data_IF_951329903797
#
_entry.id   IF_951329903797
#
_cell.length_a   1.000
_cell.length_b   1.000
_cell.length_c   1.000
_cell.angle_alpha   90.00
_cell.angle_beta   90.00
_cell.angle_gamma   90.00
#
_symmetry.space_group_name_H-M   'P 1'
#
loop_
_entity.id
_entity.type
_entity.pdbx_description
1 polymer ?
#
# COMPACT_ATOMS: atom_id res chain seq x y z
N UNK A 1 26.92 4.48 -12.18
CA UNK A 1 27.46 5.87 -10.34
C UNK A 1 26.18 6.60 -11.01
N UNK A 2 25.57 6.98 -9.64
CA UNK A 2 25.14 8.20 -9.79
C UNK A 2 25.40 8.86 -8.24
N UNK A 3 25.54 9.92 -8.57
CA UNK A 3 26.60 11.32 -7.79
C UNK A 3 25.33 12.56 -7.45
N UNK A 4 25.06 12.85 -6.47
CA UNK A 4 24.15 13.58 -5.65
C UNK A 4 24.97 14.09 -4.86
N UNK A 5 24.44 15.91 -5.53
CA UNK A 5 25.12 17.16 -5.21
C UNK A 5 24.14 18.01 -4.56
N UNK A 6 24.80 18.32 -3.05
CA UNK A 6 23.28 18.90 -2.82
C UNK A 6 23.47 20.43 -3.17
N UNK A 7 22.41 21.24 -3.31
CA UNK A 7 22.40 22.48 -3.36
C UNK A 7 23.10 23.24 -2.29
N UNK A 8 24.22 24.64 -2.78
CA UNK A 8 25.11 25.12 -2.02
C UNK A 8 24.70 26.67 -2.47
N UNK A 9 23.91 26.88 -3.31
CA UNK A 9 23.33 28.73 -3.56
C UNK A 9 23.06 28.84 -2.12
N UNK A 10 24.08 30.42 -2.09
CA UNK A 10 23.41 31.39 -0.75
C UNK A 10 22.61 32.66 -1.38
N UNK A 11 22.16 32.70 -2.35
CA UNK A 11 21.21 33.52 -2.93
C UNK A 11 20.46 32.56 -3.80
N UNK A 12 19.03 33.71 -3.54
CA UNK A 12 17.73 33.32 -4.58
C UNK A 12 17.04 32.21 -3.61
N UNK A 13 15.62 32.15 -3.96
CA UNK A 13 14.50 31.22 -3.71
C UNK A 13 13.75 30.94 -5.02
N UNK A 14 13.29 29.60 -5.41
CA UNK A 14 12.63 29.36 -6.03
C UNK A 14 11.66 28.36 -5.13
N UNK A 15 10.23 28.84 -6.07
CA UNK A 15 9.07 28.19 -5.96
C UNK A 15 8.45 27.23 -7.31
N UNK A 16 7.96 26.18 -7.04
CA UNK A 16 7.15 25.07 -8.43
C UNK A 16 5.93 24.51 -7.46
N UNK A 17 5.26 24.43 -7.96
CA UNK A 17 3.91 24.18 -7.71
C UNK A 17 2.92 23.62 -8.84
N UNK A 18 3.12 22.19 -9.01
CA UNK A 18 2.57 21.38 -10.08
C UNK A 18 1.22 21.09 -9.58
N UNK A 19 0.32 20.27 -10.41
CA UNK A 19 -1.04 19.65 -10.39
C UNK A 19 -0.98 18.60 -11.76
N UNK A 20 -1.74 17.61 -11.14
CA UNK A 20 -1.14 16.73 -13.02
C UNK A 20 -2.44 15.81 -12.05
N UNK A 21 -3.16 14.99 -13.66
CA UNK A 21 -4.16 14.18 -13.16
C UNK A 21 -3.88 13.42 -14.53
N UNK A 22 -4.26 12.13 -14.88
CA UNK A 22 -4.46 11.56 -16.13
C UNK A 22 -5.98 11.48 -16.58
N UNK A 23 -5.71 11.40 -17.93
CA UNK A 23 -6.48 11.36 -19.13
C UNK A 23 -7.89 10.75 -18.51
N UNK A 24 -7.74 9.76 -17.51
CA UNK A 24 -8.68 8.38 -17.22
C UNK A 24 -9.69 9.64 -16.07
N UNK A 25 -9.30 10.61 -15.28
CA UNK A 25 -9.54 11.34 -14.30
C UNK A 25 -9.68 10.47 -13.37
N UNK A 26 -8.54 9.95 -12.91
CA UNK A 26 -8.05 9.32 -11.59
C UNK A 26 -7.00 9.75 -11.57
N UNK A 27 -5.88 9.68 -9.84
CA UNK A 27 -4.17 9.69 -9.92
C UNK A 27 -4.09 11.20 -9.83
N UNK A 28 -4.92 12.08 -9.17
CA UNK A 28 -4.90 13.16 -8.90
C UNK A 28 -3.58 13.83 -8.44
N UNK A 29 -2.60 14.35 -8.79
CA UNK A 29 -1.22 14.88 -7.88
C UNK A 29 -1.24 15.97 -7.82
N UNK A 30 -0.89 16.96 -6.52
CA UNK A 30 -0.12 17.88 -6.29
C UNK A 30 0.75 18.17 -5.61
N UNK A 31 2.13 18.57 -6.17
CA UNK A 31 3.05 19.09 -5.10
C UNK A 31 3.39 20.71 -5.83
N UNK A 32 3.94 21.35 -4.18
CA UNK A 32 4.68 22.36 -3.92
C UNK A 32 6.03 21.55 -3.14
N UNK A 33 6.88 22.59 -4.03
CA UNK A 33 8.60 22.46 -3.91
C UNK A 33 8.88 23.87 -3.31
N UNK A 34 9.67 24.16 -2.87
CA UNK A 34 10.43 25.16 -2.56
C UNK A 34 11.94 25.18 -2.33
N UNK A 35 12.58 26.24 -2.82
CA UNK A 35 14.22 25.95 -2.62
C UNK A 35 14.73 27.62 -2.30
N UNK A 36 15.48 27.97 -0.79
CA UNK A 36 15.82 29.23 -0.41
C UNK A 36 16.96 28.99 -0.12
N UNK A 37 18.12 29.89 -0.74
CA UNK A 37 19.71 30.28 -0.49
C UNK A 37 19.31 31.58 -0.01
N UNK A 38 20.48 31.00 1.44
CA UNK A 38 20.70 32.44 2.03
C UNK A 38 22.12 32.65 2.79
N UNK A 39 23.07 33.85 2.79
CA UNK A 39 24.38 33.76 3.00
C UNK A 39 23.88 33.48 4.67
N UNK A 40 24.64 32.61 5.50
CA UNK A 40 25.34 32.18 6.31
C UNK A 40 26.75 32.55 7.04
N UNK A 41 26.57 34.14 7.62
CA UNK A 41 27.96 34.66 7.65
C UNK A 41 28.19 35.33 6.62
N UNK A 42 29.98 35.79 6.32
CA UNK A 42 30.45 36.64 5.46
C UNK A 42 31.09 35.31 4.29
N UNK A 43 31.12 34.14 5.06
CA UNK A 43 31.96 33.18 4.35
C UNK A 43 30.90 32.11 4.33
N UNK A 44 29.65 31.76 4.03
CA UNK A 44 28.84 30.78 4.03
C UNK A 44 27.85 30.53 3.78
N UNK A 45 27.08 29.80 3.23
CA UNK A 45 25.83 29.34 2.79
C UNK A 45 25.20 28.75 3.92
N UNK A 46 23.57 28.98 3.54
CA UNK A 46 22.62 28.03 4.41
C UNK A 46 21.47 27.87 2.84
N UNK A 47 21.33 26.48 2.53
CA UNK A 47 20.31 26.00 1.10
C UNK A 47 19.16 25.66 1.93
N UNK A 48 17.94 25.96 1.99
CA UNK A 48 17.13 24.92 2.74
C UNK A 48 15.93 24.66 1.37
N UNK A 49 15.19 23.30 1.68
CA UNK A 49 14.97 22.61 0.30
C UNK A 49 13.75 22.28 1.52
N UNK A 50 12.09 22.59 0.62
CA UNK A 50 11.19 22.00 0.94
C UNK A 50 10.23 21.31 0.08
N UNK A 51 9.80 20.50 0.19
CA UNK A 51 8.69 19.70 -0.69
C UNK A 51 7.32 19.03 0.12
N UNK A 52 6.44 19.33 -0.73
CA UNK A 52 5.13 18.96 0.19
C UNK A 52 3.96 18.20 -1.18
N UNK A 53 3.83 16.87 -1.10
CA UNK A 53 2.77 16.26 -2.28
C UNK A 53 1.89 15.69 -1.94
N UNK A 54 0.94 15.38 -2.22
CA UNK A 54 -0.40 14.13 -1.91
C UNK A 54 -0.17 13.65 -3.60
N UNK A 55 -1.45 12.38 -3.51
CA UNK A 55 -1.35 11.48 -5.00
C UNK A 55 -2.50 10.85 -4.49
N UNK A 56 -3.88 11.15 -5.19
CA UNK A 56 -4.50 10.11 -4.90
C UNK A 56 -4.32 8.72 -5.73
N UNK A 57 -5.01 7.29 -5.37
CA UNK A 57 -4.83 6.28 -6.05
C UNK A 57 -5.35 6.51 -7.93
N UNK A 58 -5.05 5.07 -8.55
CA UNK A 58 -5.56 5.24 -9.74
C UNK A 58 -6.38 4.05 -9.62
N UNK A 59 -7.66 4.20 -10.07
CA UNK A 59 -8.64 3.24 -10.10
C UNK A 59 -9.46 2.78 -11.14
N UNK A 60 -8.25 2.12 -12.44
CA UNK A 60 -8.62 1.36 -13.31
C UNK A 60 -8.32 0.28 -13.35
N UNK A 61 -8.72 -0.28 -12.95
CA UNK A 61 -9.22 -1.87 -12.19
C UNK A 61 -9.68 -2.97 -13.51
N UNK A 62 -9.11 -3.98 -13.88
CA UNK A 62 -10.05 -4.24 -14.93
C UNK A 62 -10.34 -5.69 -14.13
N UNK A 63 -11.37 -6.46 -14.36
CA UNK A 63 -12.08 -7.48 -13.53
C UNK A 63 -11.33 -9.07 -14.01
N UNK A 64 -10.84 -9.34 -13.03
CA UNK A 64 -10.04 -10.69 -13.33
C UNK A 64 -10.69 -11.76 -13.89
N UNK A 65 -10.57 -12.34 -14.71
CA UNK A 65 -10.86 -14.00 -15.13
C UNK A 65 -11.80 -14.81 -14.30
N UNK A 66 -10.75 -14.82 -12.84
CA UNK A 66 -11.24 -15.36 -11.63
C UNK A 66 -12.13 -15.29 -11.08
N UNK A 67 -12.17 -13.74 -11.03
CA UNK A 67 -13.14 -12.96 -9.61
C UNK A 67 -14.44 -13.26 -10.93
N UNK A 68 -14.28 -12.93 -12.23
CA UNK A 68 -15.63 -13.02 -13.04
C UNK A 68 -16.16 -15.03 -13.27
N UNK A 69 -15.53 -15.84 -12.70
CA UNK A 69 -15.92 -16.85 -12.75
C UNK A 69 -16.87 -17.23 -11.45
N UNK A 70 -16.30 -16.30 -10.57
CA UNK A 70 -17.19 -16.30 -9.50
C UNK A 70 -18.97 -15.90 -9.82
N UNK A 71 -18.52 -14.14 -10.06
CA UNK A 71 -19.98 -13.86 -10.42
C UNK A 71 -20.83 -14.72 -11.00
N UNK A 72 -20.60 -15.13 -12.51
CA UNK A 72 -20.66 -16.76 -13.44
C UNK A 72 -21.12 -17.24 -12.56
N UNK A 73 -20.41 -18.01 -11.29
CA UNK A 73 -20.72 -19.24 -10.62
C UNK A 73 -22.20 -18.34 -9.42
N UNK A 74 -23.07 -17.19 -9.71
CA UNK A 74 -23.90 -16.56 -9.05
C UNK A 74 -23.75 -16.48 -7.32
N UNK A 75 -22.37 -15.75 -7.22
CA UNK A 75 -22.07 -15.18 -6.06
C UNK A 75 -22.25 -13.84 -5.81
N UNK A 76 -23.45 -13.23 -5.12
CA UNK A 76 -23.71 -12.10 -5.10
C UNK A 76 -23.24 -10.89 -5.14
N UNK A 77 -22.93 -9.76 -6.02
CA UNK A 77 -22.28 -8.83 -6.14
C UNK A 77 -22.07 -7.97 -4.62
N UNK A 78 -23.14 -7.70 -4.06
CA UNK A 78 -22.45 -7.38 -2.60
C UNK A 78 -21.74 -8.20 -1.72
N UNK A 79 -21.69 -9.40 -2.62
CA UNK A 79 -20.23 -9.84 -1.44
C UNK A 79 -18.25 -9.91 -2.86
N UNK A 80 -18.48 -9.28 -3.67
CA UNK A 80 -17.64 -8.32 -4.14
C UNK A 80 -17.25 -7.06 -3.12
N UNK A 81 -16.10 -7.33 -2.81
CA UNK A 81 -15.00 -6.39 -1.89
C UNK A 81 -15.35 -4.89 -2.73
N UNK A 82 -15.29 -4.98 -4.02
CA UNK A 82 -15.22 -3.80 -5.27
C UNK A 82 -17.03 -3.84 -5.16
N UNK A 83 -17.99 -2.37 -5.04
CA UNK A 83 -18.84 -2.48 -5.05
C UNK A 83 -19.59 -2.54 -6.64
N UNK A 84 -18.71 -2.44 -7.69
CA UNK A 84 -19.59 -2.83 -8.76
C UNK A 84 -18.69 -4.18 -9.35
N UNK A 85 -18.17 -5.00 -8.51
CA UNK A 85 -17.92 -6.15 -8.86
C UNK A 85 -16.45 -6.78 -9.53
N UNK A 86 -15.76 -5.43 -9.71
CA UNK A 86 -14.81 -5.37 -10.17
C UNK A 86 -13.55 -5.96 -9.42
N UNK A 87 -12.95 -6.41 -9.18
CA UNK A 87 -11.56 -6.75 -8.88
C UNK A 87 -9.72 -5.82 -9.01
N UNK A 88 -10.00 -5.40 -8.46
CA UNK A 88 -8.22 -4.35 -8.60
C UNK A 88 -7.38 -5.45 -8.26
N UNK A 89 -6.50 -4.95 -9.86
CA UNK A 89 -4.92 -5.93 -9.80
C UNK A 89 -4.25 -5.23 -9.25
N UNK A 90 -3.88 -3.85 -9.68
CA UNK A 90 -3.13 -3.03 -9.58
C UNK A 90 -3.39 -1.68 -9.75
N UNK A 91 -2.59 -0.86 -8.79
CA UNK A 91 -3.28 0.70 -9.35
C UNK A 91 -1.60 1.58 -8.73
N UNK A 92 -1.97 2.77 -8.85
CA UNK A 92 -0.81 3.47 -7.90
C UNK A 92 -1.41 3.77 -6.69
N UNK A 93 -0.20 3.47 -5.93
CA UNK A 93 -1.12 4.15 -4.31
C UNK A 93 -1.28 5.43 -4.41
N UNK A 94 -2.40 5.22 -3.01
CA UNK A 94 -2.47 7.07 -2.14
C UNK A 94 -1.02 7.35 -1.87
N UNK A 95 -1.06 8.36 -1.77
CA UNK A 95 -0.02 9.07 -0.39
C UNK A 95 -0.50 10.72 -0.41
N UNK A 96 -0.15 10.55 0.82
CA UNK A 96 -1.03 11.53 1.70
C UNK A 96 0.28 11.67 2.63
N UNK A 97 0.52 13.28 3.42
CA UNK A 97 1.37 13.47 4.18
C UNK A 97 2.70 13.50 3.69
N UNK A 98 2.86 13.88 2.16
CA UNK A 98 4.17 13.44 1.77
C UNK A 98 5.06 14.86 2.07
N UNK A 99 5.87 14.91 2.84
CA UNK A 99 6.67 16.04 3.56
C UNK A 99 7.62 15.71 3.24
N UNK A 100 9.14 16.71 2.65
CA UNK A 100 9.97 16.37 2.76
C UNK A 100 11.32 17.79 3.12
N UNK A 101 11.92 18.06 3.95
CA UNK A 101 12.99 19.22 4.09
C UNK A 101 14.43 18.63 3.93
N UNK A 102 15.57 19.58 3.66
CA UNK A 102 16.67 19.25 3.16
C UNK A 102 17.44 20.66 4.00
N UNK A 103 17.99 20.47 4.34
CA UNK A 103 18.91 21.58 4.83
C UNK A 103 20.74 20.89 4.53
N UNK A 104 21.57 22.39 3.82
CA UNK A 104 22.62 22.30 3.13
C UNK A 104 23.35 23.32 4.18
N UNK A 105 23.63 23.34 5.05
CA UNK A 105 24.75 25.00 5.41
C UNK A 105 26.54 24.24 5.06
N UNK A 106 26.81 25.16 4.79
CA UNK A 106 28.40 25.55 4.72
C UNK A 106 29.52 26.57 5.33
N UNK A 107 30.03 26.27 5.94
CA UNK A 107 31.30 27.95 6.27
C UNK A 107 32.41 27.77 6.27
N UNK A 108 33.03 28.41 5.73
CA UNK A 108 34.70 28.64 5.36
C UNK A 108 35.31 28.76 6.74
N UNK A 109 35.83 28.77 7.16
CA UNK A 109 36.42 28.73 8.75
C UNK A 109 37.73 28.97 8.38
N UNK A 110 38.75 29.17 8.09
CA UNK A 110 39.49 29.89 7.34
C UNK A 110 39.88 28.77 6.21
N UNK A 111 41.11 29.10 5.69
CA UNK A 111 41.51 29.37 3.95
C UNK A 111 42.17 27.45 3.66
N UNK A 112 42.01 26.77 4.68
CA UNK A 112 41.79 25.43 4.64
C UNK A 112 40.96 24.40 5.09
N UNK A 113 40.03 25.21 6.15
CA UNK A 113 38.77 24.40 6.88
C UNK A 113 37.33 25.03 6.47
N UNK A 114 36.87 24.00 6.47
CA UNK A 114 35.20 24.12 6.04
C UNK A 114 34.27 23.33 6.74
N UNK A 115 33.86 24.05 7.23
CA UNK A 115 32.46 23.26 8.25
C UNK A 115 31.20 22.92 7.01
N UNK A 116 31.01 21.47 7.87
CA UNK A 116 29.71 21.33 7.06
C UNK A 116 28.56 21.06 7.51
N UNK A 117 27.15 21.05 7.63
CA UNK A 117 25.84 20.35 7.79
C UNK A 117 24.96 20.19 6.88
N UNK A 118 24.19 19.07 6.89
CA UNK A 118 23.32 18.53 6.18
C UNK A 118 22.52 17.92 6.35
N UNK A 119 21.02 17.81 6.82
CA UNK A 119 20.12 17.17 6.78
C UNK A 119 19.09 17.10 6.11
N UNK A 120 18.04 15.83 6.40
CA UNK A 120 17.00 15.75 5.89
C UNK A 120 15.79 15.07 6.68
N UNK A 121 14.98 15.47 6.49
CA UNK A 121 13.42 14.79 7.43
C UNK A 121 12.30 14.47 5.86
N UNK A 122 12.26 13.50 5.88
CA UNK A 122 11.16 12.58 4.61
C UNK A 122 9.89 11.90 5.98
N UNK A 123 8.58 12.60 5.69
CA UNK A 123 7.56 11.66 5.95
C UNK A 123 6.60 11.77 5.76
N UNK A 124 5.85 10.26 4.93
CA UNK A 124 4.90 9.92 4.11
C UNK A 124 3.95 8.73 4.34
N UNK A 125 2.46 9.25 4.62
CA UNK A 125 1.52 7.76 4.74
C UNK A 125 1.32 7.13 3.05
N UNK A 126 1.47 6.23 2.86
CA UNK A 126 1.03 5.06 1.33
C UNK A 126 0.42 4.19 1.72
N UNK A 127 -0.98 4.19 0.65
CA UNK A 127 -1.58 3.28 1.05
C UNK A 127 -2.36 2.21 -0.08
N UNK A 128 -1.40 1.21 -0.95
CA UNK A 128 -1.69 0.82 -2.40
C UNK A 128 -2.56 -0.58 -1.77
N UNK A 129 -3.18 -0.99 -3.51
CA UNK A 129 -3.45 -2.39 -3.07
C UNK A 129 -2.99 -3.01 -3.93
N UNK A 130 -3.44 -4.26 -3.31
CA UNK A 130 -2.74 -5.77 -4.43
C UNK A 130 -3.59 -6.40 -5.02
N UNK A 131 -2.89 -7.78 -5.38
CA UNK A 131 -4.16 -9.01 -6.50
C UNK A 131 -5.04 -9.58 -5.56
N UNK A 132 -5.98 -9.56 -6.10
CA UNK A 132 -7.55 -10.37 -5.62
C UNK A 132 -6.94 -11.61 -4.94
N UNK A 133 -7.90 -11.98 -4.35
CA UNK A 133 -7.68 -13.38 -3.20
C UNK A 133 -8.88 -14.07 -3.62
N UNK A 134 -9.03 -14.70 -4.47
CA UNK A 134 -10.07 -15.77 -5.03
C UNK A 134 -10.10 -16.69 -4.02
N UNK A 135 -11.40 -16.97 -3.49
CA UNK A 135 -11.74 -17.63 -2.18
C UNK A 135 -11.47 -19.40 -2.92
N UNK A 136 -11.75 -19.99 -3.86
CA UNK A 136 -11.36 -21.37 -4.78
C UNK A 136 -9.96 -21.85 -4.77
N UNK A 137 -9.24 -21.00 -4.87
CA UNK A 137 -7.87 -21.14 -5.67
C UNK A 137 -6.53 -20.36 -5.21
N UNK A 138 -6.73 -19.83 -3.91
CA UNK A 138 -5.67 -19.51 -2.98
C UNK A 138 -5.23 -20.53 -1.54
N UNK A 139 -4.12 -21.31 -2.19
CA UNK A 139 -3.86 -22.28 -1.27
C UNK A 139 -3.30 -21.47 0.08
N UNK A 140 -3.13 -22.24 1.06
CA UNK A 140 -3.13 -21.56 2.10
C UNK A 140 -3.86 -20.48 3.09
N UNK A 141 -5.53 -19.75 1.97
CA UNK A 141 -5.80 -19.05 2.61
C UNK A 141 -7.67 -19.95 3.16
N UNK A 142 -7.97 -20.10 1.62
CA UNK A 142 -9.22 -21.23 1.81
C UNK A 142 -8.96 -22.29 1.57
N UNK A 143 -8.16 -23.33 1.33
CA UNK A 143 -7.63 -24.56 0.99
C UNK A 143 -6.39 -25.20 1.79
N UNK A 144 -6.32 -26.03 1.70
CA UNK A 144 -5.10 -27.03 1.79
C UNK A 144 -3.79 -27.05 0.46
N UNK A 145 -4.34 -26.46 0.04
CA UNK A 145 -3.74 -27.04 -1.86
C UNK A 145 -4.18 -27.88 -2.43
N UNK A 146 -4.99 -28.83 -2.12
CA UNK A 146 -5.89 -30.17 -2.93
C UNK A 146 -6.96 -30.04 -3.37
N UNK A 147 -7.19 -29.01 -3.66
CA UNK A 147 -8.78 -28.44 -3.63
C UNK A 147 -10.03 -29.00 -2.74
N UNK A 148 -9.53 -28.76 -1.69
CA UNK A 148 -10.42 -29.51 -0.41
C UNK A 148 -10.19 -27.88 0.48
N UNK A 149 -11.20 -27.65 0.66
CA UNK A 149 -11.72 -26.63 1.70
C UNK A 149 -11.49 -26.68 3.12
N UNK A 150 -10.80 -25.77 3.82
CA UNK A 150 -10.90 -25.51 5.13
C UNK A 150 -12.19 -25.29 5.58
N UNK A 151 -12.53 -26.01 6.81
CA UNK A 151 -13.84 -26.11 7.60
C UNK A 151 -13.12 -26.10 8.63
N UNK A 152 -13.43 -24.92 9.58
CA UNK A 152 -13.40 -24.06 10.81
C UNK A 152 -14.46 -24.68 11.45
N UNK A 153 -14.26 -24.98 13.12
CA UNK A 153 -15.33 -25.74 13.73
C UNK A 153 -15.60 -25.27 15.41
N UNK A 154 -16.10 -23.95 15.08
CA UNK A 154 -16.62 -22.77 16.47
C UNK A 154 -16.45 -23.37 17.63
N UNK A 155 -16.94 -24.71 17.75
CA UNK A 155 -16.94 -25.95 19.16
C UNK A 155 -15.66 -26.13 19.27
N UNK A 156 -14.86 -26.72 18.61
CA UNK A 156 -13.22 -26.87 18.73
C UNK A 156 -13.05 -26.14 18.91
N UNK A 157 -12.79 -24.78 18.31
CA UNK A 157 -12.19 -23.27 19.06
C UNK A 157 -12.53 -22.93 20.44
N UNK A 158 -13.32 -23.34 21.25
CA UNK A 158 -13.95 -23.16 22.10
C UNK A 158 -13.81 -24.37 23.32
N UNK A 159 -12.97 -24.99 22.66
CA UNK A 159 -12.18 -26.41 23.34
C UNK A 159 -13.02 -27.49 23.47
N UNK A 160 -14.07 -27.78 22.84
CA UNK A 160 -14.69 -29.18 22.54
C UNK A 160 -13.92 -29.82 21.33
N UNK A 161 -14.77 -30.93 21.12
CA UNK A 161 -14.14 -32.07 20.36
C UNK A 161 -14.78 -31.55 19.19
N UNK A 162 -13.34 -31.62 18.01
CA UNK A 162 -14.34 -31.35 16.58
C UNK A 162 -15.66 -32.12 15.92
N UNK A 163 -16.35 -31.97 15.55
CA UNK A 163 -17.73 -32.26 14.90
C UNK A 163 -18.05 -32.14 13.29
N UNK A 164 -17.12 -31.06 13.18
CA UNK A 164 -17.18 -30.57 11.54
C UNK A 164 -16.32 -31.44 10.68
N UNK A 165 -16.58 -31.93 9.39
CA UNK A 165 -16.02 -32.36 8.60
C UNK A 165 -14.18 -31.67 8.46
N UNK A 166 -13.31 -32.11 8.52
CA UNK A 166 -12.26 -32.10 8.25
C UNK A 166 -11.90 -31.32 6.83
N UNK A 167 -12.12 -32.14 5.85
CA UNK A 167 -12.32 -32.19 4.22
C UNK A 167 -13.42 -32.12 3.83
N UNK A 168 -14.02 -31.27 3.08
CA UNK A 168 -14.92 -31.01 2.15
C UNK A 168 -14.45 -30.63 0.97
N UNK A 169 -14.97 -31.63 -0.33
CA UNK A 169 -14.68 -31.14 -1.62
C UNK A 169 -15.69 -29.71 -2.31
N UNK A 170 -14.90 -29.12 -2.45
CA UNK A 170 -15.66 -27.87 -3.29
C UNK A 170 -15.41 -27.86 -5.08
N UNK A 171 -16.33 -27.54 -5.55
CA UNK A 171 -16.31 -27.51 -6.70
C UNK A 171 -16.42 -26.04 -7.26
N UNK A 172 -15.34 -25.78 -8.52
CA UNK A 172 -15.90 -24.13 -8.68
C UNK A 172 -16.07 -22.79 -7.92
N UNK A 173 -15.88 -23.40 -6.39
CA UNK A 173 -15.41 -22.68 -4.88
C UNK A 173 -17.08 -22.73 -4.34
N UNK A 174 -18.10 -23.43 -4.86
CA UNK A 174 -19.04 -23.37 -3.89
C UNK A 174 -19.27 -25.17 -3.23
N UNK A 175 -19.59 -25.25 -1.99
CA UNK A 175 -19.71 -26.53 -1.34
C UNK A 175 -21.10 -26.98 -2.38
N UNK A 176 -20.67 -28.30 -2.65
CA UNK A 176 -22.15 -28.98 -3.95
C UNK A 176 -22.30 -30.45 -2.95
N UNK A 177 -23.76 -30.52 -2.88
CA UNK A 177 -24.20 -32.19 -2.70
C UNK A 177 -23.56 -32.69 -1.06
N UNK A 178 -23.23 -33.77 -1.12
CA UNK A 178 -23.13 -34.36 0.80
C UNK A 178 -22.35 -33.50 1.36
N UNK A 179 -21.58 -32.47 0.83
CA UNK A 179 -20.40 -31.75 1.36
C UNK A 179 -20.85 -30.99 1.74
N UNK A 180 -22.11 -30.15 0.73
CA UNK A 180 -22.96 -28.73 1.75
C UNK A 180 -23.67 -29.58 2.20
N UNK A 181 -24.10 -30.39 2.51
CA UNK A 181 -25.14 -31.12 3.15
C UNK A 181 -24.77 -31.31 4.96
N UNK A 182 -23.49 -31.67 4.55
CA UNK A 182 -22.56 -31.78 6.21
C UNK A 182 -22.31 -30.95 6.45
N UNK A 183 -22.00 -30.19 5.56
CA UNK A 183 -21.44 -28.48 6.05
C UNK A 183 -23.05 -27.80 6.98
N UNK A 184 -24.18 -27.57 6.12
CA UNK A 184 -25.07 -26.85 6.27
C UNK A 184 -26.08 -27.45 7.58
N UNK A 185 -25.96 -29.10 7.85
CA UNK A 185 -26.43 -29.50 9.27
C UNK A 185 -25.69 -29.37 10.64
N UNK A 186 -24.46 -28.91 10.91
CA UNK A 186 -23.57 -27.96 11.84
C UNK A 186 -23.24 -26.84 11.90
N UNK A 187 -24.23 -26.11 13.08
CA UNK A 187 -24.23 -24.64 13.21
C UNK A 187 -22.72 -24.28 13.47
N UNK A 188 -21.89 -25.10 13.90
CA UNK A 188 -20.89 -24.75 14.48
C UNK A 188 -19.69 -24.74 13.45
N UNK A 189 -20.09 -25.42 12.43
CA UNK A 189 -19.50 -25.77 11.06
C UNK A 189 -19.17 -24.38 10.42
N UNK A 190 -17.95 -23.20 9.64
CA UNK A 190 -17.86 -22.52 8.44
C UNK A 190 -16.85 -22.34 7.64
N UNK A 191 -16.87 -22.33 6.63
CA UNK A 191 -15.69 -21.74 5.95
C UNK A 191 -15.31 -20.49 6.06
N UNK A 192 -14.44 -20.45 5.79
CA UNK A 192 -13.25 -18.98 6.17
C UNK A 192 -13.70 -18.21 4.35
N UNK A 193 -14.20 -18.94 3.43
CA UNK A 193 -14.90 -17.66 2.27
C UNK A 193 -15.97 -17.53 2.80
N UNK A 194 -16.79 -17.94 4.10
CA UNK A 194 -17.64 -16.84 4.56
C UNK A 194 -17.84 -15.57 5.19
N UNK A 195 -16.63 -15.24 5.41
CA UNK A 195 -16.05 -13.81 5.76
C UNK A 195 -15.57 -12.85 4.36
N UNK A 196 -15.40 -13.71 3.79
CA UNK A 196 -14.94 -13.16 2.35
C UNK A 196 -15.56 -13.85 1.18
N UNK A 197 -16.95 -14.34 1.19
CA UNK A 197 -17.24 -15.13 0.08
C UNK A 197 -17.26 -15.05 -1.24
N UNK A 198 -17.11 -13.73 -2.08
CA UNK A 198 -16.34 -12.91 -3.28
C UNK A 198 -15.23 -12.72 -3.15
N UNK A 199 -14.25 -13.75 -2.23
CA UNK A 199 -12.57 -13.30 -1.55
C UNK A 199 -12.95 -11.93 -1.89
N UNK A 200 -11.33 -11.16 -1.75
CA UNK A 200 -11.52 -9.91 -1.19
C UNK A 200 -9.96 -9.40 -1.73
N UNK A 201 -9.45 -8.12 -2.53
CA UNK A 201 -8.19 -7.37 -2.57
C UNK A 201 -7.66 -6.83 -1.18
N UNK A 202 -6.29 -7.56 -1.15
CA UNK A 202 -5.96 -6.92 0.16
C UNK A 202 -5.34 -4.92 -0.21
N UNK A 203 -4.88 -4.36 0.92
CA UNK A 203 -4.58 -3.21 0.89
C UNK A 203 -3.53 -3.79 1.43
N UNK A 204 -1.95 -2.92 1.20
CA UNK A 204 -0.79 -2.61 2.02
C UNK A 204 -0.48 -1.06 2.48
N UNK A 205 0.08 -0.56 2.82
CA UNK A 205 0.69 0.67 3.54
C UNK A 205 1.23 0.44 4.84
N UNK A 206 1.84 2.03 4.72
CA UNK A 206 2.54 2.57 5.95
C UNK A 206 2.77 3.69 5.80
N UNK A 207 3.04 4.12 7.69
CA UNK A 207 3.77 5.71 7.63
C UNK A 207 5.42 5.23 7.71
N UNK A 208 5.86 5.99 6.73
CA UNK A 208 7.34 6.28 6.71
C UNK A 208 8.16 7.41 7.11
N UNK A 209 8.81 7.54 7.81
CA UNK A 209 9.73 8.40 8.30
C UNK A 209 10.73 8.01 8.41
N UNK A 210 11.88 9.11 7.98
CA UNK A 210 12.92 8.99 7.83
C UNK A 210 14.02 10.48 8.20
N UNK A 211 14.98 10.54 8.66
CA UNK A 211 15.72 11.89 9.16
C UNK A 211 17.19 11.34 9.07
N UNK A 212 18.21 12.53 8.86
CA UNK A 212 19.51 12.26 9.32
C UNK A 212 19.99 13.60 9.30
N UNK A 213 20.96 13.59 10.03
CA UNK A 213 22.16 15.12 10.41
C UNK A 213 23.50 14.28 10.15
N UNK A 214 23.79 15.25 9.27
CA UNK A 214 25.77 14.77 9.47
C UNK A 214 26.47 16.34 9.11
N UNK A 215 27.41 16.52 10.16
CA UNK A 215 28.10 17.46 10.73
C UNK A 215 29.70 17.26 10.43
N UNK A 216 30.60 18.09 10.33
CA UNK A 216 31.77 17.97 10.06
C UNK A 216 32.60 19.17 9.89
N UNK A 217 33.99 19.28 9.88
CA UNK A 217 34.88 19.82 9.40
C UNK A 217 35.70 19.64 8.93
N UNK A 218 36.39 19.77 7.13
CA UNK A 218 37.30 19.01 6.07
C UNK A 218 38.42 20.21 6.05
#
# INVERSE_FOLDING_TARGET
ILNFVLNDDSEGARLEIRNGEYSEGDGDTWRIAANLGMPFTENGYANLSMEIQEQDPTARSAQRGDAQSLIDAGVPAWKHPFGNGEAQVWGSPQVTDDYKFIANIGLDLDDSKKFYLFSNYAEKNVLGGFFFRNPNNRTGVYDDGSDIRLIADAGQAAGGARTCASDVDATAGNLVGTALDAYLSDDNCFVFNELSPGGFTPSFGGDVTDWSIASGVS
#
